data_IF_421731954404
#
_entry.id   IF_421731954404
#
_cell.length_a   1.000
_cell.length_b   1.000
_cell.length_c   1.000
_cell.angle_alpha   90.00
_cell.angle_beta   90.00
_cell.angle_gamma   90.00
#
_symmetry.space_group_name_H-M   'P 1'
#
loop_
_entity.id
_entity.type
_entity.pdbx_description
1 polymer ?
#
# COMPACT_ATOMS: atom_id res chain seq x y z
N UNK A 1 20.91 19.44 -8.88
CA UNK A 1 19.62 20.48 -8.80
C UNK A 1 18.68 19.51 -7.63
N UNK A 2 18.79 20.30 -6.45
CA UNK A 2 18.19 19.77 -5.24
C UNK A 2 16.37 20.20 -5.70
N UNK A 3 15.61 18.95 -5.75
CA UNK A 3 14.17 19.53 -6.07
C UNK A 3 13.63 19.84 -4.30
N UNK A 4 14.22 21.18 -4.37
CA UNK A 4 13.14 21.80 -3.01
C UNK A 4 11.73 21.33 -3.03
N UNK A 5 11.39 20.27 -2.35
CA UNK A 5 10.41 19.72 -2.29
C UNK A 5 9.41 20.55 -1.41
N UNK A 6 9.34 22.28 -1.24
CA UNK A 6 8.57 22.87 -0.86
C UNK A 6 6.89 22.43 -1.04
N UNK A 7 7.08 20.73 -1.42
CA UNK A 7 5.60 20.15 -1.08
C UNK A 7 4.46 20.13 0.02
N UNK A 8 3.47 21.40 -0.24
CA UNK A 8 2.45 21.61 0.80
C UNK A 8 2.10 20.21 1.76
N UNK A 9 1.99 20.49 3.02
CA UNK A 9 2.51 19.33 3.92
C UNK A 9 1.11 18.26 3.56
N UNK A 10 -0.20 19.29 3.37
CA UNK A 10 -1.69 18.74 3.13
C UNK A 10 -1.36 17.58 1.89
N UNK A 11 -0.77 17.96 0.94
CA UNK A 11 -0.69 17.23 -0.71
C UNK A 11 0.36 16.04 -0.23
N UNK A 12 1.42 15.84 0.75
CA UNK A 12 2.04 15.13 0.91
C UNK A 12 1.04 14.16 2.26
N UNK A 13 0.21 14.22 3.40
CA UNK A 13 -0.72 13.38 3.62
C UNK A 13 -1.57 13.32 3.16
N UNK A 14 -2.14 13.87 2.05
CA UNK A 14 -3.19 13.59 1.35
C UNK A 14 -2.52 12.18 0.70
N UNK A 15 -1.60 11.92 0.14
CA UNK A 15 -1.22 11.14 -1.29
C UNK A 15 -0.53 9.89 0.04
N UNK A 16 -0.07 10.23 0.86
CA UNK A 16 -0.16 9.11 1.77
C UNK A 16 -1.49 8.77 2.48
N UNK A 17 -2.03 9.14 2.87
CA UNK A 17 -3.63 8.53 3.10
C UNK A 17 -3.73 7.70 1.59
N UNK A 18 -4.53 8.19 0.75
CA UNK A 18 -4.93 7.85 -0.96
C UNK A 18 -3.97 6.65 -1.15
N UNK A 19 -2.48 6.66 -0.88
CA UNK A 19 -1.97 5.43 -0.76
C UNK A 19 -1.89 4.48 -0.35
N UNK A 20 -1.82 4.79 0.87
CA UNK A 20 -1.67 3.32 1.80
C UNK A 20 -2.85 2.89 2.68
N UNK A 21 -3.55 4.04 2.34
CA UNK A 21 -5.15 3.58 3.60
C UNK A 21 -5.47 2.23 3.41
N UNK A 22 -5.35 2.21 2.24
CA UNK A 22 -6.25 0.68 1.22
C UNK A 22 -5.25 -0.51 1.71
N UNK A 23 -4.25 -0.46 2.15
CA UNK A 23 -3.10 -1.18 2.91
C UNK A 23 -3.57 -1.37 4.04
N UNK A 24 -3.47 -0.41 4.82
CA UNK A 24 -3.87 -0.51 6.43
C UNK A 24 -5.39 -0.85 6.22
N UNK A 25 -6.34 -0.86 5.72
CA UNK A 25 -7.55 -1.59 5.99
C UNK A 25 -7.00 -3.20 5.94
N UNK A 26 -6.70 -3.48 4.18
CA UNK A 26 -6.08 -4.78 4.03
C UNK A 26 -5.14 -5.51 5.11
N UNK A 27 -4.71 -4.57 5.77
CA UNK A 27 -4.02 -5.54 6.72
C UNK A 27 -4.45 -5.65 8.15
N UNK A 28 -4.83 -5.12 8.86
CA UNK A 28 -6.25 -4.81 9.43
C UNK A 28 -7.23 -5.56 9.90
N UNK A 29 -8.05 -6.28 8.43
CA UNK A 29 -8.83 -6.53 8.17
C UNK A 29 -8.23 -8.28 8.31
N UNK A 30 -7.36 -8.54 7.50
CA UNK A 30 -7.07 -9.93 8.08
C UNK A 30 -6.73 -10.05 9.11
N UNK A 31 -5.72 -9.43 9.74
CA UNK A 31 -4.74 -9.43 11.07
C UNK A 31 -6.24 -9.23 12.19
N UNK A 32 -6.94 -8.78 12.50
CA UNK A 32 -7.89 -8.77 12.87
C UNK A 32 -9.58 -8.87 13.47
N UNK A 33 -9.96 -8.89 12.03
CA UNK A 33 -10.95 -9.47 11.92
C UNK A 33 -11.45 -10.86 11.01
N UNK A 34 -10.84 -11.19 10.21
CA UNK A 34 -10.63 -12.49 10.01
C UNK A 34 -10.18 -13.54 10.96
N UNK A 35 -10.90 -14.52 10.98
CA UNK A 35 -10.68 -15.77 11.81
C UNK A 35 -10.04 -16.79 11.57
N UNK A 36 -8.74 -17.32 11.06
CA UNK A 36 -8.65 -18.63 9.59
C UNK A 36 -6.61 -18.29 10.23
N UNK A 37 -6.50 -19.38 9.46
CA UNK A 37 -4.68 -19.91 9.71
C UNK A 37 -4.45 -18.45 8.62
N UNK A 38 -4.68 -18.14 8.00
CA UNK A 38 -4.51 -17.01 6.87
C UNK A 38 -4.21 -15.72 7.05
N UNK A 39 -4.41 -15.46 8.46
CA UNK A 39 -4.48 -14.02 9.21
C UNK A 39 -3.24 -13.34 8.89
N UNK A 40 -2.10 -13.84 9.23
CA UNK A 40 -0.59 -13.66 9.15
C UNK A 40 -0.23 -13.19 7.93
N UNK A 41 -0.96 -13.45 6.87
CA UNK A 41 -0.79 -13.25 5.39
C UNK A 41 -1.30 -11.68 5.07
N UNK A 42 -1.82 -10.98 6.13
CA UNK A 42 -2.30 -9.72 6.50
C UNK A 42 -0.85 -9.11 6.64
N UNK A 43 0.34 -9.23 6.92
CA UNK A 43 1.62 -8.61 7.13
C UNK A 43 1.93 -8.09 5.78
N UNK A 44 1.99 -9.08 5.25
CA UNK A 44 2.18 -8.52 3.58
C UNK A 44 1.85 -7.22 3.28
N UNK A 45 0.89 -6.83 3.61
CA UNK A 45 0.20 -5.02 3.35
C UNK A 45 0.85 -4.42 4.15
N UNK A 46 1.66 -4.68 4.67
CA UNK A 46 2.81 -3.36 5.81
C UNK A 46 3.52 -3.52 4.73
N UNK A 47 4.35 -4.11 3.30
CA UNK A 47 4.73 -3.66 2.41
C UNK A 47 4.12 -3.29 1.17
N UNK A 48 3.33 -2.88 1.71
CA UNK A 48 2.29 -2.10 0.23
C UNK A 48 2.70 -2.86 -1.02
N UNK A 49 3.10 -2.50 -2.23
CA UNK A 49 2.87 -3.10 -3.41
C UNK A 49 3.69 -4.76 -3.96
N UNK A 50 4.83 -4.24 -3.43
CA UNK A 50 5.41 -5.68 -3.21
C UNK A 50 4.65 -6.61 -2.35
N UNK A 51 4.44 -6.67 -1.04
CA UNK A 51 3.42 -7.04 -0.22
C UNK A 51 2.30 -7.78 -1.33
N UNK A 52 1.82 -7.05 -1.60
CA UNK A 52 0.44 -7.66 -2.78
C UNK A 52 0.92 -8.29 -3.86
N UNK A 53 2.07 -7.94 -4.71
CA UNK A 53 2.58 -9.12 -5.53
C UNK A 53 3.02 -10.12 -4.81
N UNK A 54 3.97 -10.05 -3.47
CA UNK A 54 4.20 -11.93 -2.92
C UNK A 54 2.68 -12.26 -2.27
N UNK A 55 1.82 -11.41 -1.97
CA UNK A 55 0.49 -12.65 -1.65
C UNK A 55 -0.40 -13.25 -3.28
N UNK A 56 -0.54 -12.38 -4.24
CA UNK A 56 -0.94 -13.07 -5.82
C UNK A 56 -0.14 -14.02 -6.09
N UNK A 57 1.40 -14.20 -5.84
CA UNK A 57 1.82 -15.48 -6.43
C UNK A 57 1.99 -16.52 -5.54
N UNK A 58 1.89 -16.40 -4.16
CA UNK A 58 1.54 -17.30 -3.26
C UNK A 58 -0.26 -18.50 -3.21
N UNK A 59 -0.27 -17.20 -3.53
CA UNK A 59 -2.04 -17.56 -3.33
C UNK A 59 -2.70 -17.74 -5.18
N UNK A 60 -2.24 -17.50 -5.99
CA UNK A 60 -2.39 -17.26 -7.50
C UNK A 60 -3.47 -18.97 -8.23
N UNK A 61 -2.40 -20.12 -7.30
CA UNK A 61 -2.58 -21.43 -7.73
C UNK A 61 -4.50 -21.75 -6.62
N UNK A 62 -4.25 -21.39 -5.10
CA UNK A 62 -4.92 -21.52 -4.18
C UNK A 62 -6.49 -20.82 -5.11
N UNK A 63 -7.48 -22.19 -5.40
CA UNK A 63 -8.81 -21.68 -5.46
C UNK A 63 -9.49 -21.58 -3.78
N UNK A 64 -9.11 -21.84 -2.78
CA UNK A 64 -10.12 -21.91 -1.20
C UNK A 64 -9.85 -20.44 -1.38
N UNK A 65 -8.49 -20.18 -1.35
CA UNK A 65 -8.18 -18.30 -1.03
C UNK A 65 -8.34 -17.66 -1.58
N UNK A 66 -9.15 -17.61 -3.10
CA UNK A 66 -9.34 -17.07 -4.28
C UNK A 66 -9.55 -15.38 -4.47
N UNK A 67 -9.91 -14.73 -3.05
CA UNK A 67 -10.30 -13.53 -2.54
C UNK A 67 -9.76 -12.68 -2.11
N UNK A 68 -8.38 -13.45 -1.25
CA UNK A 68 -7.44 -12.98 -0.90
C UNK A 68 -6.33 -12.35 -1.95
N UNK A 69 -6.16 -13.10 -3.35
CA UNK A 69 -5.42 -13.22 -4.19
C UNK A 69 -5.95 -11.50 -5.12
N UNK A 70 -7.50 -11.62 -4.93
CA UNK A 70 -8.19 -10.52 -5.40
C UNK A 70 -7.90 -9.64 -4.83
N UNK A 71 -8.10 -9.46 -3.67
CA UNK A 71 -7.88 -8.35 -2.54
C UNK A 71 -6.81 -7.70 -3.27
N UNK A 72 -5.63 -8.18 -3.37
CA UNK A 72 -4.20 -7.70 -3.18
C UNK A 72 -3.80 -7.21 -5.03
N UNK A 73 -4.70 -7.89 -5.75
CA UNK A 73 -4.78 -6.82 -7.28
C UNK A 73 -5.32 -6.27 -6.78
N UNK A 74 -6.19 -5.98 -6.41
CA UNK A 74 -7.34 -4.23 -6.20
C UNK A 74 -5.89 -3.28 -5.63
N UNK A 75 -5.93 -4.08 -4.66
CA UNK A 75 -4.67 -2.92 -4.14
C UNK A 75 -3.29 -2.50 -4.39
N UNK A 76 -2.92 -3.27 -5.44
CA UNK A 76 -1.94 -3.32 -6.19
C UNK A 76 -2.66 -2.43 -7.79
N UNK A 77 -3.71 -2.36 -8.18
CA UNK A 77 -4.59 -1.40 -9.20
C UNK A 77 -4.03 -0.03 -8.29
N UNK A 78 -5.20 -0.12 -7.66
CA UNK A 78 -5.29 1.06 -6.55
C UNK A 78 -3.99 1.93 -6.87
N UNK A 79 -3.03 0.94 -6.15
CA UNK A 79 -1.94 1.87 -6.27
C UNK A 79 -1.00 1.78 -7.63
N UNK A 80 -1.06 1.30 -8.82
CA UNK A 80 -0.61 1.95 -10.40
C UNK A 80 -1.42 3.05 -10.46
N UNK A 81 -2.73 2.85 -10.26
CA UNK A 81 -3.61 4.02 -10.39
C UNK A 81 -3.02 5.80 -9.61
N UNK A 82 -2.72 5.12 -8.50
CA UNK A 82 -2.32 6.65 -7.93
C UNK A 82 -0.49 7.25 -7.99
N UNK A 83 -0.07 6.03 -8.61
CA UNK A 83 1.14 6.23 -9.22
C UNK A 83 1.08 7.07 -10.79
N UNK A 84 0.14 6.98 -11.23
CA UNK A 84 -0.11 8.08 -12.54
C UNK A 84 -0.63 8.91 -12.08
N UNK A 85 -0.92 9.38 -10.85
CA UNK A 85 -1.72 10.98 -10.46
C UNK A 85 -0.19 11.19 -10.09
N UNK A 86 0.44 10.27 -8.86
CA UNK A 86 1.51 11.10 -7.97
C UNK A 86 2.90 11.65 -8.81
N UNK A 87 2.83 10.95 -10.00
CA UNK A 87 3.96 11.31 -11.28
C UNK A 87 4.07 12.55 -11.46
N UNK A 88 3.04 12.61 -12.21
CA UNK A 88 2.89 14.18 -12.61
C UNK A 88 2.87 15.60 -12.20
N UNK A 89 2.89 15.07 -10.29
CA UNK A 89 2.28 16.25 -9.19
C UNK A 89 3.87 16.10 -8.31
N UNK A 90 5.06 15.51 -9.03
CA UNK A 90 6.54 15.55 -8.63
C UNK A 90 6.42 14.79 -7.11
N UNK A 91 5.20 13.65 -7.11
CA UNK A 91 5.63 13.21 -5.73
C UNK A 91 5.85 11.63 -6.15
N UNK A 92 6.83 10.98 -5.48
CA UNK A 92 7.18 9.81 -5.30
C UNK A 92 6.10 8.20 -4.69
N UNK A 93 5.55 7.47 -5.18
CA UNK A 93 4.46 7.13 -4.83
C UNK A 93 4.98 6.07 -3.87
N UNK A 94 6.11 5.33 -3.98
CA UNK A 94 6.54 4.56 -3.21
C UNK A 94 7.15 5.13 -2.12
N UNK A 95 7.51 6.34 -1.74
CA UNK A 95 8.04 6.99 -0.65
C UNK A 95 6.31 7.65 -0.02
N UNK A 96 5.40 7.70 -0.55
CA UNK A 96 4.02 8.09 -0.22
C UNK A 96 3.45 7.08 1.06
N UNK A 97 3.54 5.46 0.49
CA UNK A 97 3.33 4.77 1.21
C UNK A 97 3.96 4.15 2.91
N UNK A 98 5.19 4.92 2.52
CA UNK A 98 6.05 4.45 3.50
C UNK A 98 6.43 5.88 4.30
N UNK A 99 5.85 7.36 3.98
CA UNK A 99 5.29 8.10 4.26
C UNK A 99 5.04 8.56 5.87
N UNK A 100 4.54 7.50 6.34
CA UNK A 100 4.32 7.49 7.44
C UNK A 100 5.70 6.82 8.69
N UNK A 101 6.42 6.35 7.83
CA UNK A 101 7.57 5.51 8.16
C UNK A 101 8.59 6.92 8.38
N UNK A 102 8.71 7.97 7.49
CA UNK A 102 9.90 8.99 7.38
C UNK A 102 9.42 10.68 7.33
N UNK A 103 8.00 10.79 7.77
CA UNK A 103 7.75 11.95 8.12
C UNK A 103 7.65 12.35 9.53
N UNK A 104 8.06 11.19 10.27
CA UNK A 104 8.90 10.75 11.37
C UNK A 104 10.20 11.33 11.87
N UNK A 105 10.83 11.14 10.82
CA UNK A 105 12.51 10.81 11.44
C UNK A 105 13.30 12.22 10.03
N UNK A 106 11.87 13.57 9.47
CA UNK A 106 12.76 14.40 9.23
C UNK A 106 12.77 15.60 9.64
N UNK A 107 11.93 15.37 11.04
CA UNK A 107 11.99 16.57 12.08
C UNK A 107 13.11 16.53 12.72
#
# INVERSE_FOLDING_TARGET
>A
MRVEVKGNRFLWLLGGALAGVGYIIGAFYLLIARKGSERWLGLLYFVGPVGSLLMYFLLRNDKQNSYLKDMALYLLYGFIIWSVIAIPLGLNPFYQIFGYVHGWLSD
#
